data_IF_821396051952
#
_entry.id   IF_821396051952
#
_cell.length_a   1.000
_cell.length_b   1.000
_cell.length_c   1.000
_cell.angle_alpha   90.00
_cell.angle_beta   90.00
_cell.angle_gamma   90.00
#
_symmetry.space_group_name_H-M   'P 1'
#
loop_
_entity.id
_entity.type
_entity.pdbx_description
1 polymer ?
#
# COMPACT_ATOMS: atom_id res chain seq x y z
N UNK A 1 4.56 0.08 -26.43
CA UNK A 1 3.91 -1.46 -26.61
C UNK A 1 5.58 -1.93 -25.40
N UNK A 2 6.67 -1.78 -25.78
CA UNK A 2 7.25 -2.34 -24.71
C UNK A 2 7.50 -2.01 -23.66
N UNK A 3 7.36 -0.35 -23.52
CA UNK A 3 7.60 -0.34 -21.60
C UNK A 3 6.39 -0.42 -21.55
N UNK A 4 4.44 0.18 -22.12
CA UNK A 4 3.41 -0.03 -21.38
C UNK A 4 3.55 -2.26 -20.92
N UNK A 5 3.97 -2.93 -21.23
CA UNK A 5 4.47 -4.35 -20.88
C UNK A 5 4.94 -4.08 -19.70
N UNK A 6 5.95 -3.26 -19.22
CA UNK A 6 6.77 -3.38 -18.19
C UNK A 6 5.82 -2.66 -16.95
N UNK A 7 4.92 -1.98 -17.42
CA UNK A 7 4.18 -1.06 -16.36
C UNK A 7 2.35 -1.68 -16.16
N UNK A 8 2.54 -2.93 -16.75
CA UNK A 8 1.14 -3.79 -16.14
C UNK A 8 2.37 -5.37 -15.98
N UNK A 9 1.59 -5.12 -14.33
CA UNK A 9 2.19 -6.30 -14.08
C UNK A 9 1.62 -7.69 -14.06
N UNK A 10 -0.48 -7.28 -14.23
CA UNK A 10 -0.80 -8.55 -14.63
C UNK A 10 -0.24 -9.13 -15.71
N UNK A 11 0.43 -8.77 -17.19
CA UNK A 11 1.24 -9.62 -17.57
C UNK A 11 2.02 -10.58 -17.68
N UNK A 12 2.75 -10.06 -16.30
CA UNK A 12 3.86 -11.11 -16.02
C UNK A 12 3.25 -12.13 -14.75
N UNK A 13 2.14 -12.11 -14.52
CA UNK A 13 1.48 -13.12 -13.16
C UNK A 13 1.85 -14.42 -14.20
N UNK A 14 2.42 -15.76 -13.62
CA UNK A 14 2.15 -17.11 -13.98
C UNK A 14 0.89 -17.75 -13.82
N UNK A 15 0.00 -16.92 -12.90
CA UNK A 15 -1.43 -17.69 -12.18
C UNK A 15 -2.30 -17.78 -13.43
N UNK A 16 -2.84 -16.68 -13.96
CA UNK A 16 -3.54 -16.21 -14.41
C UNK A 16 -3.54 -15.36 -15.89
N UNK A 17 -4.08 -15.26 -16.69
CA UNK A 17 -4.68 -13.76 -17.63
C UNK A 17 -4.35 -12.47 -17.10
N UNK A 18 -4.19 -11.68 -17.93
CA UNK A 18 -4.25 -10.40 -17.44
C UNK A 18 -5.14 -9.61 -16.77
N UNK A 19 -6.65 -10.02 -16.91
CA UNK A 19 -7.84 -9.70 -16.91
C UNK A 19 -8.33 -10.15 -15.54
N UNK A 20 -8.56 -11.41 -15.52
CA UNK A 20 -8.76 -12.31 -15.18
C UNK A 20 -7.46 -13.00 -13.08
N UNK A 21 -6.43 -12.28 -13.79
CA UNK A 21 -5.81 -11.95 -11.98
C UNK A 21 -6.21 -11.17 -11.57
N UNK A 22 -6.83 -10.03 -12.14
CA UNK A 22 -7.04 -8.58 -11.61
C UNK A 22 -8.44 -8.81 -10.32
N UNK A 23 -9.00 -9.58 -11.60
CA UNK A 23 -10.76 -9.83 -10.87
C UNK A 23 -10.77 -10.62 -9.71
N UNK A 24 -9.28 -11.88 -9.65
CA UNK A 24 -9.13 -12.72 -8.87
C UNK A 24 -8.74 -11.51 -7.53
N UNK A 25 -7.72 -10.89 -8.03
CA UNK A 25 -7.17 -10.19 -6.92
C UNK A 25 -7.89 -8.79 -5.90
N UNK A 26 -9.22 -8.94 -6.60
CA UNK A 26 -10.09 -7.82 -6.21
C UNK A 26 -10.74 -9.03 -4.63
N UNK A 27 -11.38 -10.34 -5.37
CA UNK A 27 -12.26 -11.20 -4.92
C UNK A 27 -11.60 -11.28 -3.55
N UNK A 28 -10.38 -11.36 -3.78
CA UNK A 28 -9.58 -12.10 -2.14
C UNK A 28 -9.55 -10.95 -1.39
N UNK A 29 -9.43 -9.42 -1.52
CA UNK A 29 -9.19 -8.12 -1.07
C UNK A 29 -10.84 -7.64 -0.44
N UNK A 30 -11.13 -7.82 -1.35
CA UNK A 30 -12.79 -6.97 -1.13
C UNK A 30 -13.09 -7.04 0.69
N UNK A 31 -13.89 -5.55 0.64
CA UNK A 31 -15.08 -5.69 1.47
C UNK A 31 -16.50 -6.31 1.10
N UNK A 32 -17.24 -6.67 0.77
CA UNK A 32 -18.49 -7.29 0.27
C UNK A 32 -19.08 -5.99 0.29
N UNK A 33 -19.54 -5.30 -0.89
CA UNK A 33 -20.38 -4.20 -1.10
C UNK A 33 -20.00 -4.10 -2.60
N UNK A 34 -21.51 -3.59 -3.31
CA UNK A 34 -22.24 -3.33 -4.45
C UNK A 34 -20.95 -2.25 -5.08
N UNK A 35 -20.12 -2.12 -6.01
CA UNK A 35 -19.52 -0.95 -7.07
C UNK A 35 -19.95 -1.16 -8.12
N UNK A 36 -20.42 0.28 -8.20
CA UNK A 36 -21.63 0.17 -9.50
C UNK A 36 -21.01 -0.07 -10.79
N UNK A 37 -21.34 -0.63 -11.11
CA UNK A 37 -21.31 -1.60 -12.51
C UNK A 37 -20.97 -0.51 -13.37
N UNK A 38 -19.85 -0.65 -14.42
CA UNK A 38 -19.14 -0.15 -15.60
C UNK A 38 -20.43 -0.92 -16.43
N UNK A 39 -20.91 -0.07 -17.16
CA UNK A 39 -21.21 0.18 -18.64
C UNK A 39 -22.40 -1.02 -19.39
N UNK A 40 -23.42 -1.09 -19.52
CA UNK A 40 -23.62 -2.40 -20.45
C UNK A 40 -22.93 -2.14 -21.67
N UNK A 41 -22.26 -3.49 -21.55
CA UNK A 41 -22.13 -4.03 -23.47
C UNK A 41 -21.02 -5.78 -23.57
N UNK A 42 -22.03 -6.44 -23.32
CA UNK A 42 -21.75 -7.50 -24.29
C UNK A 42 -22.22 -9.23 -23.42
N UNK A 43 -23.11 -9.60 -23.63
CA UNK A 43 -23.59 -10.90 -23.13
C UNK A 43 -22.26 -11.83 -23.83
N UNK A 44 -22.48 -12.55 -22.52
CA UNK A 44 -21.34 -13.85 -22.49
C UNK A 44 -22.14 -15.10 -21.90
N UNK A 45 -22.21 -16.36 -22.11
CA UNK A 45 -22.36 -17.59 -22.04
C UNK A 45 -22.16 -17.93 -20.49
N UNK A 46 -22.71 -19.23 -20.18
CA UNK A 46 -23.12 -19.51 -18.69
C UNK A 46 -21.92 -19.98 -18.73
N UNK A 47 -21.14 -20.18 -17.72
CA UNK A 47 -19.75 -20.97 -17.43
C UNK A 47 -20.44 -21.37 -15.57
N UNK A 48 -19.67 -22.81 -15.40
CA UNK A 48 -20.26 -23.63 -14.23
C UNK A 48 -19.83 -22.25 -12.70
N UNK A 49 -20.75 -22.66 -12.05
CA UNK A 49 -20.47 -22.06 -10.77
C UNK A 49 -19.56 -22.45 -10.25
N UNK A 50 -18.59 -21.27 -9.93
CA UNK A 50 -17.74 -21.49 -8.76
C UNK A 50 -17.91 -21.65 -7.48
N UNK A 51 -17.88 -22.31 -6.22
CA UNK A 51 -18.30 -22.16 -5.38
C UNK A 51 -18.42 -20.57 -4.36
N UNK A 52 -19.11 -20.21 -3.68
CA UNK A 52 -19.04 -18.61 -3.26
C UNK A 52 -17.57 -18.54 -2.68
N UNK A 53 -17.50 -17.32 -2.82
CA UNK A 53 -15.49 -16.97 -2.54
C UNK A 53 -16.42 -17.09 -0.75
N UNK A 54 -15.19 -17.97 0.22
CA UNK A 54 -15.53 -17.07 1.73
C UNK A 54 -15.20 -15.39 1.56
N UNK A 55 -15.88 -14.87 2.77
CA UNK A 55 -16.04 -13.60 2.67
C UNK A 55 -14.64 -12.86 2.25
N UNK A 56 -14.72 -12.06 1.82
CA UNK A 56 -13.49 -11.46 1.00
C UNK A 56 -12.77 -10.90 2.50
N UNK A 57 -11.38 -10.42 1.79
CA UNK A 57 -10.19 -10.41 3.89
C UNK A 57 -10.55 -9.11 4.70
N UNK A 58 -11.07 -8.25 3.93
CA UNK A 58 -11.39 -6.79 4.78
C UNK A 58 -12.87 -7.19 5.19
N UNK A 59 -13.80 -7.75 4.66
CA UNK A 59 -15.13 -8.12 5.23
C UNK A 59 -14.70 -8.88 6.65
N UNK A 60 -14.12 -9.99 6.20
CA UNK A 60 -13.65 -11.25 8.03
C UNK A 60 -12.81 -10.08 8.86
N UNK A 61 -12.20 -9.25 8.34
CA UNK A 61 -11.57 -8.12 9.31
C UNK A 61 -12.51 -7.39 10.02
N UNK A 62 -13.21 -6.44 9.50
CA UNK A 62 -14.53 -5.96 9.97
C UNK A 62 -15.15 -6.20 10.74
N UNK A 63 -15.90 -7.70 10.59
CA UNK A 63 -16.36 -8.56 11.45
C UNK A 63 -16.07 -9.19 12.54
N UNK A 64 -14.55 -9.19 12.85
CA UNK A 64 -13.89 -10.28 13.76
C UNK A 64 -13.31 -8.95 14.84
N UNK A 65 -12.97 -7.78 14.70
CA UNK A 65 -11.85 -6.61 15.20
C UNK A 65 -12.82 -5.84 15.36
N UNK A 66 -12.49 -5.45 16.53
CA UNK A 66 -13.09 -3.62 17.04
C UNK A 66 -12.88 -2.49 16.05
N UNK A 67 -13.49 -1.92 14.82
CA UNK A 67 -13.33 -1.26 14.38
C UNK A 67 -13.67 0.20 14.32
N UNK A 68 -13.30 1.33 13.75
CA UNK A 68 -14.10 2.49 13.46
C UNK A 68 -13.66 2.52 11.70
N UNK A 69 -14.58 2.85 11.39
CA UNK A 69 -14.66 3.21 9.74
C UNK A 69 -15.12 4.43 9.49
N UNK A 70 -14.66 5.07 8.14
CA UNK A 70 -14.88 6.36 7.47
C UNK A 70 -14.46 7.44 8.56
N UNK A 71 -13.23 7.15 9.45
CA UNK A 71 -12.75 8.41 9.84
C UNK A 71 -11.66 9.41 9.05
N UNK A 72 -12.52 10.58 9.29
CA UNK A 72 -11.88 11.86 8.39
C UNK A 72 -10.56 12.02 9.02
N UNK A 73 -9.58 12.26 7.74
CA UNK A 73 -8.21 13.22 8.67
C UNK A 73 -8.29 14.24 7.82
N UNK A 74 -9.16 14.54 7.00
CA UNK A 74 -9.65 15.64 6.03
C UNK A 74 -10.68 15.84 5.52
N UNK A 75 -10.73 16.89 4.05
CA UNK A 75 -12.20 17.46 3.79
C UNK A 75 -12.55 16.58 2.66
N UNK A 76 -11.65 16.64 2.08
CA UNK A 76 -11.74 15.04 0.31
C UNK A 76 -12.32 14.11 0.79
N UNK A 77 -13.13 13.90 -0.22
CA UNK A 77 -14.19 12.31 0.36
C UNK A 77 -12.97 11.03 0.05
N UNK A 78 -12.32 11.13 -0.39
CA UNK A 78 -11.28 10.16 -0.20
C UNK A 78 -10.12 10.19 0.95
N UNK A 79 -10.32 11.50 1.71
CA UNK A 79 -9.23 11.74 3.01
C UNK A 79 -9.77 11.27 3.86
N UNK A 80 -10.10 9.59 4.57
CA UNK A 80 -10.51 8.96 5.39
C UNK A 80 -9.59 7.53 5.90
N UNK A 81 -9.92 7.18 7.08
CA UNK A 81 -9.28 5.76 7.90
C UNK A 81 -10.09 4.97 7.82
N UNK A 82 -9.74 3.54 7.71
CA UNK A 82 -10.71 2.46 8.58
C UNK A 82 -9.55 2.18 9.44
N UNK A 83 -9.99 2.04 10.98
CA UNK A 83 -8.62 1.63 11.72
C UNK A 83 -9.18 0.56 12.19
N UNK A 84 -8.48 -0.42 12.71
CA UNK A 84 -8.69 -1.62 13.06
C UNK A 84 -8.01 -1.48 14.26
N UNK A 85 -8.68 -2.04 16.05
CA UNK A 85 -7.87 -1.53 16.88
C UNK A 85 -7.50 -3.18 17.53
N UNK A 86 -6.30 -3.33 18.48
CA UNK A 86 -5.94 -4.51 19.24
C UNK A 86 -6.92 -4.98 19.87
N UNK A 87 -7.37 -6.39 20.19
CA UNK A 87 -8.28 -6.81 20.73
C UNK A 87 -8.14 -6.86 22.35
N UNK A 88 -7.00 -6.58 22.19
CA UNK A 88 -6.18 -6.36 24.25
C UNK A 88 -5.70 -5.06 24.05
N UNK A 89 -5.99 -3.85 23.85
CA UNK A 89 -5.18 -2.57 23.82
C UNK A 89 -4.57 -2.35 25.10
N UNK A 90 -2.74 -2.69 25.67
CA UNK A 90 -2.39 -1.61 26.18
C UNK A 90 -2.61 -0.31 26.25
N UNK A 91 -1.75 0.40 27.27
CA UNK A 91 -2.20 1.48 27.33
C UNK A 91 -1.33 2.41 26.19
N UNK A 92 -0.94 2.05 25.42
CA UNK A 92 -0.08 2.65 24.10
C UNK A 92 -0.24 1.16 23.38
N UNK A 93 0.29 1.69 21.84
CA UNK A 93 0.23 0.16 21.31
C UNK A 93 0.83 0.91 19.59
N UNK A 94 1.31 0.29 19.30
CA UNK A 94 1.91 0.60 17.42
C UNK A 94 0.73 0.28 16.58
N UNK A 95 1.33 1.43 15.26
CA UNK A 95 -0.24 0.69 14.63
C UNK A 95 1.05 0.88 13.15
N UNK A 96 0.26 -0.22 12.39
CA UNK A 96 0.74 -0.23 10.88
C UNK A 96 -0.25 0.30 10.23
N UNK A 97 0.02 1.70 9.45
CA UNK A 97 -0.35 2.04 8.14
C UNK A 97 -0.21 1.54 7.35
N UNK A 98 -1.55 0.88 6.53
CA UNK A 98 -1.64 0.26 5.33
C UNK A 98 -1.96 1.59 3.90
N UNK A 99 -1.30 1.32 3.20
CA UNK A 99 -1.49 2.28 1.77
C UNK A 99 -1.71 1.53 0.79
N UNK A 100 -2.98 1.56 0.27
CA UNK A 100 -3.31 0.69 -1.38
C UNK A 100 -2.49 0.86 -2.16
N UNK A 101 -2.49 -0.08 -3.48
CA UNK A 101 -1.99 -0.03 -4.49
C UNK A 101 -2.80 1.01 -5.84
N UNK A 102 -3.26 -0.07 -7.16
CA UNK A 102 -3.98 0.32 -7.93
C UNK A 102 -3.58 1.43 -8.47
N UNK A 103 -2.71 2.09 -9.01
CA UNK A 103 -1.73 3.06 -10.13
C UNK A 103 -2.56 4.37 -9.88
N UNK A 104 -2.98 4.48 -8.18
CA UNK A 104 -3.43 5.75 -8.02
C UNK A 104 -4.91 5.85 -8.92
N UNK A 105 -5.19 5.17 -9.49
CA UNK A 105 -6.34 5.44 -10.19
C UNK A 105 -7.94 4.15 -9.62
N UNK A 106 -7.42 3.14 -8.58
CA UNK A 106 -8.33 2.43 -8.71
C UNK A 106 -7.62 2.00 -7.30
N UNK A 107 -8.80 1.07 -6.68
CA UNK A 107 -8.90 0.55 -4.85
C UNK A 107 -9.01 1.32 -4.05
N UNK A 108 -9.50 0.95 -2.84
CA UNK A 108 -9.62 1.91 -1.96
C UNK A 108 -9.36 1.38 -0.50
N UNK A 109 -9.29 1.93 0.62
CA UNK A 109 -9.13 1.31 1.70
C UNK A 109 -10.38 0.32 2.40
N UNK A 110 -11.49 0.27 1.85
CA UNK A 110 -12.35 -0.72 1.59
C UNK A 110 -12.15 -1.91 1.52
N UNK A 111 -10.88 -2.27 0.43
CA UNK A 111 -10.43 -3.34 0.20
C UNK A 111 -9.02 -3.51 1.49
N UNK A 112 -9.03 -2.89 1.79
CA UNK A 112 -7.64 -3.00 2.44
C UNK A 112 -7.30 -3.71 3.91
N UNK A 113 -8.61 -4.15 4.16
CA UNK A 113 -8.84 -4.42 6.00
C UNK A 113 -8.09 -5.69 6.02
N UNK A 114 -7.71 -6.60 5.08
CA UNK A 114 -7.15 -8.19 5.11
C UNK A 114 -5.99 -8.29 5.37
N UNK A 115 -4.86 -7.63 6.18
CA UNK A 115 -3.87 -7.57 6.88
C UNK A 115 -4.48 -7.71 8.17
N UNK A 116 -5.50 -7.34 8.53
CA UNK A 116 -5.36 -6.53 9.83
C UNK A 116 -5.39 -7.48 11.08
N UNK A 117 -6.06 -8.52 10.92
CA UNK A 117 -6.55 -9.57 12.28
C UNK A 117 -5.13 -10.54 12.36
N UNK A 118 -3.99 -10.55 11.63
CA UNK A 118 -2.56 -11.42 11.98
C UNK A 118 -1.85 -10.10 12.92
N UNK A 119 -2.45 -8.86 13.14
CA UNK A 119 -1.56 -7.96 13.56
C UNK A 119 -2.62 -7.29 14.77
N UNK A 120 -3.67 -7.30 14.83
CA UNK A 120 -4.64 -6.56 15.85
C UNK A 120 -4.45 -7.91 17.22
N UNK A 121 -4.32 -9.15 16.87
CA UNK A 121 -4.41 -9.79 17.82
C UNK A 121 -2.94 -10.58 18.50
N UNK A 122 -2.14 -9.39 17.62
CA UNK A 122 -0.76 -9.25 18.23
C UNK A 122 -0.62 -7.78 19.03
N UNK A 123 -1.42 -7.48 19.43
CA UNK A 123 -0.98 -6.25 20.10
C UNK A 123 -1.08 -4.75 19.00
N UNK A 124 -1.84 -4.73 17.70
CA UNK A 124 -0.86 -4.00 16.49
C UNK A 124 -2.33 -3.05 15.70
N UNK A 125 -2.33 -1.97 16.26
CA UNK A 125 -3.24 -1.22 15.28
C UNK A 125 -3.03 -1.41 14.37
N UNK A 126 -4.20 -1.21 13.19
CA UNK A 126 -4.05 -1.72 11.76
C UNK A 126 -4.93 -0.26 11.02
N UNK A 127 -4.30 0.80 10.09
CA UNK A 127 -4.79 1.43 9.60
C UNK A 127 -4.58 1.67 8.37
N UNK A 128 -5.82 1.26 7.70
CA UNK A 128 -5.80 1.66 5.85
C UNK A 128 -6.56 2.66 5.49
N UNK A 129 -5.75 3.95 4.94
CA UNK A 129 -5.11 4.88 4.38
C UNK A 129 -6.22 5.12 3.08
N UNK A 130 -7.39 5.95 2.97
CA UNK A 130 -8.00 6.00 1.62
C UNK A 130 -7.32 7.77 1.31
N UNK A 131 -6.94 7.38 0.32
CA UNK A 131 -6.93 9.10 -0.61
C UNK A 131 -7.57 8.87 -1.92
N UNK A 132 -7.47 10.46 -2.86
CA UNK A 132 -8.35 10.58 -3.67
C UNK A 132 -7.50 10.02 -4.86
N UNK A 133 -8.49 9.23 -6.04
CA UNK A 133 -7.79 8.91 -6.88
C UNK A 133 -7.91 9.50 -8.38
N UNK A 134 -6.42 9.21 -9.01
CA UNK A 134 -7.37 10.12 -10.52
C UNK A 134 -8.58 9.72 -11.26
N UNK A 135 -8.99 10.20 -12.07
CA UNK A 135 -8.82 11.86 -12.30
C UNK A 135 -9.17 13.04 -11.71
N UNK A 136 -10.19 12.65 -10.53
CA UNK A 136 -10.42 13.65 -9.13
C UNK A 136 -9.20 13.55 -8.48
N UNK A 137 -8.27 13.02 -8.13
CA UNK A 137 -6.92 13.51 -7.65
C UNK A 137 -5.95 13.69 -8.43
N UNK A 138 -4.98 14.17 -7.97
CA UNK A 138 -3.53 14.35 -9.02
C UNK A 138 -2.67 14.00 -7.70
N UNK A 139 -1.57 13.79 -8.27
CA UNK A 139 -0.47 12.96 -7.35
C UNK A 139 0.08 13.80 -6.11
N UNK A 140 0.28 15.23 -6.63
CA UNK A 140 1.05 15.83 -5.27
C UNK A 140 -0.38 16.00 -4.41
N UNK A 141 -1.63 15.99 -4.34
CA UNK A 141 -2.70 15.77 -3.77
C UNK A 141 -2.74 14.76 -2.75
N UNK A 142 -2.16 13.71 -3.89
CA UNK A 142 -2.47 12.19 -2.67
C UNK A 142 -1.27 11.84 -2.19
N UNK A 143 0.01 12.50 -2.58
CA UNK A 143 1.50 12.40 -1.39
C UNK A 143 1.11 13.68 -0.45
N UNK A 144 0.32 14.35 -0.65
CA UNK A 144 -0.01 15.38 0.47
C UNK A 144 -1.47 14.85 1.48
N UNK A 145 -2.16 14.20 0.96
CA UNK A 145 -2.83 13.50 1.44
C UNK A 145 -2.82 12.34 2.60
N UNK A 146 -2.00 11.75 2.30
CA UNK A 146 -1.01 10.52 3.20
C UNK A 146 -0.27 11.38 3.72
N UNK A 147 0.57 12.00 3.77
CA UNK A 147 0.92 12.85 4.98
C UNK A 147 0.05 13.04 6.07
N UNK A 148 -1.05 13.82 5.74
CA UNK A 148 -1.72 14.70 6.52
C UNK A 148 -2.89 13.60 7.30
N UNK A 149 -2.94 12.20 6.73
CA UNK A 149 -3.46 11.05 7.36
C UNK A 149 -2.22 10.64 8.60
N UNK A 150 -1.46 10.38 8.53
CA UNK A 150 0.15 10.56 9.29
C UNK A 150 -0.05 11.85 10.67
N UNK A 151 -0.05 12.73 10.22
CA UNK A 151 -0.57 13.86 10.89
C UNK A 151 -1.72 14.03 12.11
N UNK A 152 -2.98 13.46 11.59
CA UNK A 152 -3.99 13.25 11.70
C UNK A 152 -4.08 12.12 12.94
N UNK A 153 -3.62 11.06 12.81
CA UNK A 153 -2.70 9.88 13.60
C UNK A 153 -2.32 10.17 14.70
N UNK A 154 -0.94 10.97 14.52
CA UNK A 154 -0.08 11.68 15.79
C UNK A 154 -0.77 12.47 16.58
N UNK A 155 -1.95 12.86 16.45
CA UNK A 155 -2.59 14.42 16.96
C UNK A 155 -3.62 14.39 17.55
N UNK A 156 -4.56 13.06 16.96
CA UNK A 156 -5.71 12.57 17.48
C UNK A 156 -5.59 11.25 18.31
N UNK A 157 -4.19 10.31 18.37
CA UNK A 157 -4.75 9.12 19.05
C UNK A 157 -3.30 9.09 19.42
N UNK A 158 -2.66 9.64 20.81
CA UNK A 158 -1.55 10.01 21.41
C UNK A 158 -1.14 8.92 22.27
N UNK A 159 -1.91 7.49 22.33
CA UNK A 159 -1.44 6.22 22.87
C UNK A 159 -0.61 5.10 21.52
N UNK A 160 -0.67 6.57 20.69
CA UNK A 160 0.73 5.66 19.43
C UNK A 160 1.58 5.80 19.84
N UNK A 161 2.49 4.36 19.87
CA UNK A 161 4.07 4.19 20.71
C UNK A 161 5.04 4.40 19.58
N UNK A 162 4.42 4.15 17.94
CA UNK A 162 5.25 3.80 16.88
C UNK A 162 4.77 3.64 15.68
N UNK A 163 4.95 4.00 14.48
CA UNK A 163 4.04 4.04 12.96
C UNK A 163 5.08 3.21 12.39
N UNK A 164 4.21 2.17 11.45
CA UNK A 164 4.53 1.57 10.55
C UNK A 164 4.27 1.71 9.45
N UNK A 165 5.22 2.01 8.32
CA UNK A 165 4.11 2.01 7.23
C UNK A 165 4.43 0.60 6.06
N UNK A 166 3.21 0.47 5.76
CA UNK A 166 3.29 -0.98 4.73
C UNK A 166 2.20 -0.45 3.58
N UNK A 167 3.24 -0.28 2.43
CA UNK A 167 2.05 0.01 1.36
C UNK A 167 2.71 -1.14 -0.03
N UNK A 168 1.86 -1.02 -0.82
CA UNK A 168 2.04 -2.04 -2.19
C UNK A 168 1.84 -1.46 -3.49
N UNK A 169 2.60 -1.41 -4.37
CA UNK A 169 2.70 -1.07 -5.69
C UNK A 169 2.33 0.86 -5.47
N UNK A 170 1.46 1.30 -6.17
CA UNK A 170 1.39 2.76 -6.09
C UNK A 170 1.19 3.20 -4.34
N UNK A 171 0.70 2.38 -3.89
CA UNK A 171 0.98 2.40 -2.01
C UNK A 171 2.65 2.47 -1.54
N UNK A 172 3.43 1.93 -2.12
CA UNK A 172 4.54 1.62 -1.74
C UNK A 172 5.50 2.67 -2.56
N UNK A 173 4.98 3.82 -3.26
CA UNK A 173 5.60 5.35 -3.89
C UNK A 173 4.99 6.03 -2.71
N UNK A 174 3.82 6.27 -2.24
CA UNK A 174 3.44 7.21 -1.79
C UNK A 174 3.78 6.86 -0.26
N UNK A 175 3.98 5.68 0.42
CA UNK A 175 4.76 5.14 1.81
C UNK A 175 6.57 5.80 1.63
N UNK A 176 6.98 5.39 0.35
CA UNK A 176 8.44 6.38 0.21
C UNK A 176 8.32 7.63 0.45
N UNK A 177 7.38 8.25 -0.37
CA UNK A 177 7.32 9.87 -0.33
C UNK A 177 6.93 10.58 0.87
N UNK A 178 6.37 9.65 2.06
CA UNK A 178 6.52 9.75 3.32
C UNK A 178 7.12 9.74 3.90
N UNK A 179 8.63 9.11 3.53
CA UNK A 179 9.79 8.36 4.23
C UNK A 179 10.38 9.81 3.92
N UNK A 180 10.59 10.11 2.95
CA UNK A 180 11.48 11.62 2.56
C UNK A 180 10.90 12.32 2.84
N UNK A 181 9.65 12.52 3.87
CA UNK A 181 9.25 14.08 4.18
C UNK A 181 9.61 14.72 5.28
N UNK A 182 10.15 15.99 4.94
CA UNK A 182 10.55 16.47 5.58
C UNK A 182 9.48 17.47 6.72
N UNK A 183 9.43 16.55 7.85
CA UNK A 183 8.38 16.92 8.60
C UNK A 183 8.35 18.21 9.53
N UNK A 184 9.67 18.70 9.38
CA UNK A 184 9.75 20.10 10.00
C UNK A 184 8.55 21.25 9.87
N UNK A 185 8.53 21.06 8.14
CA UNK A 185 7.73 21.62 7.35
C UNK A 185 6.16 21.82 7.98
N UNK A 186 5.85 20.62 8.62
CA UNK A 186 4.49 20.27 8.74
C UNK A 186 4.47 20.21 10.75
N UNK A 187 5.43 20.70 11.19
CA UNK A 187 4.97 20.99 12.46
C UNK A 187 4.80 19.81 13.29
N UNK A 188 5.29 18.52 12.91
CA UNK A 188 4.75 17.11 13.45
C UNK A 188 5.34 16.30 13.11
N UNK A 189 6.47 15.51 14.22
CA UNK A 189 7.34 14.46 13.76
C UNK A 189 6.18 13.33 14.12
N UNK A 190 6.58 12.78 13.24
CA UNK A 190 5.71 10.89 13.37
C UNK A 190 6.51 9.82 13.81
N UNK A 191 7.04 9.10 14.60
CA UNK A 191 7.71 8.21 15.11
C UNK A 191 7.64 6.99 14.20
N UNK A 192 8.10 6.95 12.60
CA UNK A 192 8.34 6.52 12.20
C UNK A 192 9.17 5.27 12.48
N UNK A 193 8.58 3.91 13.38
CA UNK A 193 9.91 2.90 13.40
C UNK A 193 10.00 1.90 12.23
N UNK A 194 9.49 1.95 11.29
CA UNK A 194 9.70 0.98 10.19
C UNK A 194 8.94 1.21 8.36
N UNK A 195 9.41 0.53 7.53
CA UNK A 195 8.81 0.62 6.62
C UNK A 195 8.86 -0.36 5.45
N UNK A 196 7.25 -0.84 4.93
CA UNK A 196 7.53 -2.20 3.80
C UNK A 196 7.32 -1.45 3.13
N UNK A 197 7.70 -1.94 1.90
CA UNK A 197 7.37 -1.77 0.64
C UNK A 197 7.41 -2.60 -0.55
N UNK A 198 6.38 -2.94 -0.72
CA UNK A 198 5.72 -4.23 -1.42
C UNK A 198 5.71 -3.93 -3.09
N UNK A 199 6.48 -4.20 -3.97
CA UNK A 199 6.23 -4.38 -5.40
C UNK A 199 6.42 -2.56 -5.53
N UNK A 200 7.12 -1.55 -5.35
CA UNK A 200 6.82 -0.19 -5.42
C UNK A 200 7.11 0.56 -6.98
N UNK A 201 7.16 1.58 -7.01
CA UNK A 201 7.51 2.76 -8.35
C UNK A 201 7.67 3.54 -7.27
N UNK A 202 9.26 3.85 -7.88
CA UNK A 202 10.19 5.09 -6.95
C UNK A 202 10.94 5.83 -7.94
N UNK A 203 10.76 5.93 -9.01
CA UNK A 203 10.32 7.11 -10.65
C UNK A 203 9.71 7.03 -11.08
N UNK A 204 9.00 7.59 -11.30
CA UNK A 204 7.67 8.54 -12.46
C UNK A 204 7.64 8.65 -13.56
N UNK A 205 9.18 8.69 -13.71
CA UNK A 205 9.25 9.69 -15.04
C UNK A 205 9.29 8.70 -16.34
N UNK A 206 9.19 7.64 -16.39
CA UNK A 206 8.73 6.41 -17.36
C UNK A 206 6.87 6.15 -18.05
N UNK A 207 6.49 6.77 -16.36
CA UNK A 207 5.05 6.31 -16.43
C UNK A 207 4.34 7.29 -17.02
N UNK A 208 5.07 8.61 -17.67
CA UNK A 208 4.28 9.62 -18.54
C UNK A 208 4.56 9.48 -19.76
N UNK A 209 4.97 8.06 -19.76
CA UNK A 209 5.11 7.16 -21.89
C UNK A 209 4.10 6.28 -21.61
N UNK A 210 3.51 6.02 -20.45
CA UNK A 210 2.52 4.86 -20.67
C UNK A 210 0.98 4.89 -20.81
N UNK A 211 0.23 4.51 -20.80
CA UNK A 211 -1.41 4.41 -20.99
C UNK A 211 -1.57 4.93 -19.17
N UNK A 212 -0.69 4.55 -18.20
CA UNK A 212 -1.40 4.91 -16.73
C UNK A 212 -1.00 6.50 -16.64
N UNK A 213 -0.34 7.53 -17.80
CA UNK A 213 -0.47 8.97 -17.36
C UNK A 213 -1.57 9.02 -18.20
N UNK A 214 -2.36 8.22 -19.32
CA UNK A 214 -3.72 8.88 -19.73
C UNK A 214 -4.38 9.57 -18.55
N UNK A 215 -4.87 8.89 -17.50
CA UNK A 215 -5.56 9.41 -16.91
C UNK A 215 -5.27 10.03 -15.50
N UNK A 216 -3.59 9.94 -15.17
CA UNK A 216 -2.77 10.84 -13.92
C UNK A 216 -2.67 12.20 -14.55
N UNK A 217 -2.47 12.27 -15.84
CA UNK A 217 -2.08 13.81 -16.44
C UNK A 217 -1.10 14.46 -16.19
N UNK A 218 0.26 13.65 -15.28
CA UNK A 218 0.70 14.03 -14.71
C UNK A 218 2.48 15.20 -16.19
N UNK A 219 2.37 16.26 -15.76
CA UNK A 219 3.60 16.75 -16.04
C UNK A 219 4.84 16.13 -15.88
N UNK A 220 5.71 16.51 -16.27
CA UNK A 220 7.20 16.12 -15.73
C UNK A 220 7.86 16.51 -14.62
N UNK A 221 7.38 17.60 -14.18
CA UNK A 221 8.11 18.44 -13.04
C UNK A 221 6.71 17.88 -12.08
N UNK A 222 5.89 16.77 -12.27
CA UNK A 222 5.06 16.54 -11.19
C UNK A 222 5.55 15.20 -11.16
N UNK A 223 5.80 14.45 -12.08
CA UNK A 223 7.00 12.93 -11.92
C UNK A 223 7.87 12.95 -11.11
N UNK A 224 8.91 14.12 -11.58
CA UNK A 224 10.68 14.32 -10.84
C UNK A 224 9.85 14.55 -9.70
N UNK A 225 9.23 15.76 -9.37
CA UNK A 225 9.00 15.99 -7.64
C UNK A 225 8.23 15.06 -6.84
N UNK A 226 7.55 13.94 -7.34
CA UNK A 226 7.40 13.07 -6.59
C UNK A 226 7.96 11.43 -7.22
N UNK A 227 9.14 11.99 -7.36
CA UNK A 227 9.76 10.55 -7.63
C UNK A 227 10.57 10.22 -6.44
N UNK A 228 9.94 9.52 -5.64
CA UNK A 228 11.03 8.98 -4.09
C UNK A 228 12.15 8.98 -4.42
N UNK A 229 12.96 8.09 -5.59
CA UNK A 229 13.83 8.31 -5.99
C UNK A 229 14.96 9.54 -6.03
N UNK A 230 14.31 10.59 -6.34
CA UNK A 230 14.79 11.50 -6.29
C UNK A 230 15.21 12.26 -4.78
N UNK A 231 14.78 12.17 -3.64
CA UNK A 231 14.40 12.74 -2.63
C UNK A 231 15.01 11.89 -1.21
N UNK A 232 15.97 10.58 -2.13
CA UNK A 232 16.94 9.78 -0.73
C UNK A 232 17.50 10.69 -0.16
N UNK A 233 17.44 11.26 1.08
CA UNK A 233 17.95 11.86 2.17
C UNK A 233 19.05 11.03 3.16
N UNK A 234 20.30 11.80 3.02
CA UNK A 234 21.15 10.84 4.44
C UNK A 234 19.96 10.57 5.49
N UNK A 235 20.55 9.15 6.06
CA UNK A 235 19.78 9.25 7.65
C UNK A 235 20.04 9.71 8.35
N UNK A 236 18.99 10.13 8.89
CA UNK A 236 19.16 10.43 10.55
C UNK A 236 18.77 9.30 10.76
N UNK A 237 20.15 9.20 12.04
CA UNK A 237 19.88 8.42 13.14
C UNK A 237 18.15 8.57 14.40
N UNK A 238 17.79 7.11 13.71
CA UNK A 238 16.42 6.95 14.02
C UNK A 238 16.29 5.45 13.25
N UNK A 239 16.14 4.81 14.64
CA UNK A 239 15.60 3.05 14.32
C UNK A 239 14.82 3.18 13.20
N UNK A 240 14.72 3.67 12.51
CA UNK A 240 13.73 3.30 11.03
C UNK A 240 14.30 2.18 10.31
N UNK A 241 13.77 0.97 10.15
CA UNK A 241 14.22 0.06 9.17
C UNK A 241 13.29 -0.05 8.21
N UNK A 242 13.72 -0.17 6.79
CA UNK A 242 13.28 -0.36 5.67
C UNK A 242 12.94 -1.60 5.00
N UNK A 243 12.40 -2.06 4.64
CA UNK A 243 11.93 -3.47 4.10
C UNK A 243 11.49 -3.25 2.85
N UNK A 244 12.28 -3.37 1.64
CA UNK A 244 11.89 -3.27 0.07
C UNK A 244 11.73 -4.81 -0.24
N UNK A 245 10.42 -5.03 -0.70
CA UNK A 245 9.83 -6.67 -0.54
C UNK A 245 9.41 -6.52 -2.41
N UNK A 246 9.73 -7.41 -3.39
CA UNK A 246 9.41 -7.62 -4.36
C UNK A 246 9.04 -9.05 -5.18
N UNK A 247 8.20 -9.29 -6.17
CA UNK A 247 7.70 -10.52 -6.61
C UNK A 247 8.61 -11.00 -7.40
N UNK A 248 8.76 -12.45 -7.43
CA UNK A 248 9.55 -13.23 -8.52
C UNK A 248 8.90 -12.96 -9.61
N UNK A 249 7.84 -13.15 -9.67
CA UNK A 249 6.97 -12.73 -11.19
C UNK A 249 6.53 -11.29 -11.39
N UNK A 250 6.96 -10.47 -10.79
CA UNK A 250 6.76 -8.99 -11.22
C UNK A 250 7.56 -8.57 -12.19
N UNK A 251 6.88 -7.62 -12.88
CA UNK A 251 7.83 -7.46 -14.64
C UNK A 251 9.11 -6.96 -14.02
N UNK A 252 10.29 -6.92 -15.19
CA UNK A 252 11.69 -6.49 -14.79
C UNK A 252 11.47 -4.87 -14.44
N UNK A 253 11.20 -4.21 -14.88
CA UNK A 253 10.50 -2.61 -14.32
C UNK A 253 10.57 -2.55 -12.64
N UNK A 254 9.36 -3.26 -12.33
CA UNK A 254 9.05 -3.36 -10.94
C UNK A 254 10.37 -3.74 -10.04
N UNK A 255 10.80 -4.88 -10.73
CA UNK A 255 12.52 -5.44 -9.90
C UNK A 255 13.71 -4.54 -9.97
N UNK A 256 13.59 -3.78 -10.99
CA UNK A 256 14.77 -3.05 -11.14
C UNK A 256 14.66 -1.45 -10.23
N UNK A 257 13.13 -0.96 -10.16
CA UNK A 257 13.18 0.45 -9.58
C UNK A 257 13.07 0.04 -8.25
N UNK A 258 12.67 -1.71 -7.18
CA UNK A 258 12.99 -2.12 -6.03
C UNK A 258 14.44 -2.03 -5.66
N UNK A 259 15.21 -2.51 -7.01
CA UNK A 259 16.30 -3.10 -6.42
C UNK A 259 17.38 -1.55 -6.32
N UNK A 260 17.29 -0.66 -7.19
CA UNK A 260 17.78 0.41 -7.65
C UNK A 260 17.32 1.52 -5.94
N UNK A 261 16.12 1.36 -5.95
CA UNK A 261 15.46 2.55 -4.71
C UNK A 261 16.38 1.71 -3.17
N UNK A 262 16.25 0.34 -3.07
CA UNK A 262 16.92 -0.37 -1.96
C UNK A 262 18.24 0.10 -2.32
N UNK A 263 19.02 0.31 -3.26
CA UNK A 263 20.65 0.74 -2.99
C UNK A 263 20.97 2.06 -2.67
N UNK A 264 19.96 2.96 -3.23
CA UNK A 264 19.82 4.27 -3.20
C UNK A 264 19.95 4.70 -1.59
N UNK A 265 18.81 4.11 -0.70
CA UNK A 265 18.52 4.40 0.37
C UNK A 265 19.70 3.74 1.01
N UNK A 266 20.69 2.60 1.10
CA UNK A 266 21.91 1.81 1.57
C UNK A 266 22.84 2.55 1.51
N UNK A 267 22.90 3.81 0.04
CA UNK A 267 24.40 4.62 0.33
C UNK A 267 24.24 5.68 0.90
N UNK A 268 22.95 5.99 0.97
CA UNK A 268 22.35 6.89 1.55
C UNK A 268 22.76 6.89 3.59
N UNK A 269 22.56 5.51 3.75
CA UNK A 269 23.00 5.19 5.34
C UNK A 269 22.14 4.66 5.65
N UNK A 270 20.91 4.43 5.29
CA UNK A 270 19.48 3.62 5.74
C UNK A 270 19.70 2.12 6.44
N UNK A 271 19.03 2.09 7.29
CA UNK A 271 19.34 0.75 7.35
C UNK A 271 17.80 -0.30 6.48
N UNK A 272 18.44 -1.29 5.47
CA UNK A 272 17.65 -1.82 4.45
C UNK A 272 17.76 -3.04 4.25
N UNK A 273 16.48 -3.46 4.38
CA UNK A 273 16.49 -5.14 3.79
C UNK A 273 15.85 -5.09 2.33
N UNK A 274 16.49 -5.90 1.09
CA UNK A 274 15.58 -6.28 0.27
C UNK A 274 15.26 -8.14 -0.22
N UNK A 275 13.65 -7.89 -0.02
CA UNK A 275 13.32 -9.13 0.03
C UNK A 275 12.77 -9.85 -1.34
N UNK A 276 13.49 -10.64 -1.95
CA UNK A 276 12.76 -11.26 -3.69
C UNK A 276 11.83 -12.29 -2.84
N UNK A 277 10.98 -12.40 -3.33
CA UNK A 277 9.53 -13.18 -3.02
C UNK A 277 9.71 -14.16 -3.71
N UNK A 278 9.78 -15.61 -3.91
CA UNK A 278 10.07 -16.78 -4.81
C UNK A 278 8.23 -17.37 -5.18
N UNK A 279 8.09 -17.30 -5.81
CA UNK A 279 6.91 -18.28 -6.40
C UNK A 279 5.81 -17.14 -6.03
N UNK A 280 5.45 -15.91 -6.37
CA UNK A 280 4.75 -14.85 -6.11
C UNK A 280 4.57 -13.77 -6.94
N UNK A 281 3.44 -13.43 -7.13
CA UNK A 281 3.40 -12.07 -8.63
C UNK A 281 2.97 -10.78 -7.76
N UNK A 282 2.69 -9.81 -8.25
CA UNK A 282 2.41 -8.74 -8.14
C UNK A 282 1.21 -8.46 -7.00
N UNK A 283 0.72 -9.72 -6.84
CA UNK A 283 -1.53 -9.78 -6.63
C UNK A 283 -1.04 -10.53 -5.41
N UNK A 284 -0.80 -11.87 -5.51
CA UNK A 284 -0.37 -12.53 -4.16
C UNK A 284 0.69 -12.53 -3.49
N UNK A 285 1.34 -11.22 -3.57
CA UNK A 285 2.44 -10.89 -2.92
C UNK A 285 1.80 -10.36 -1.48
N UNK A 286 0.64 -10.09 -1.98
CA UNK A 286 -0.37 -9.33 -0.59
C UNK A 286 -1.49 -9.72 -0.20
N UNK A 287 -2.05 -10.78 -1.05
CA UNK A 287 -3.19 -11.62 -0.55
C UNK A 287 -2.99 -12.46 0.71
N UNK A 288 -1.59 -12.91 0.46
CA UNK A 288 -1.21 -13.93 1.20
C UNK A 288 -1.03 -12.84 3.18
N UNK A 289 -1.21 -11.58 3.16
CA UNK A 289 -0.62 -10.96 4.82
C UNK A 289 -1.79 -11.20 5.34
N UNK A 290 -3.21 -12.02 5.55
CA UNK A 290 -4.25 -12.45 5.95
C UNK A 290 -3.70 -13.90 6.59
N UNK A 291 -2.66 -14.55 6.13
CA UNK A 291 -1.61 -15.65 6.87
C UNK A 291 -1.03 -15.52 7.78
N UNK A 292 -0.86 -16.12 8.60
CA UNK A 292 0.19 -16.05 9.91
C UNK A 292 1.13 -16.51 9.17
N UNK A 293 1.69 -17.35 8.60
CA UNK A 293 2.63 -18.42 8.36
C UNK A 293 3.33 -17.78 7.61
N UNK A 294 2.52 -16.30 6.49
CA UNK A 294 3.67 -15.73 5.71
C UNK A 294 4.89 -14.72 5.76
N UNK A 295 5.39 -15.21 4.90
CA UNK A 295 7.07 -14.15 5.35
C UNK A 295 6.49 -13.00 5.55
N UNK A 296 6.00 -12.30 4.30
CA UNK A 296 6.03 -10.73 4.58
C UNK A 296 4.97 -10.31 6.24
N UNK A 297 3.80 -11.44 6.77
CA UNK A 297 2.97 -10.54 7.28
C UNK A 297 4.21 -10.95 8.91
N UNK A 298 5.03 -12.41 8.76
CA UNK A 298 6.11 -12.46 10.01
C UNK A 298 7.16 -11.25 10.34
N UNK A 299 7.34 -11.06 8.99
CA UNK A 299 8.30 -9.97 8.84
C UNK A 299 8.03 -8.32 9.63
N UNK A 300 6.26 -8.30 9.14
CA UNK A 300 5.28 -7.33 10.16
C UNK A 300 5.14 -7.56 11.59
N UNK A 301 4.89 -8.74 11.88
CA UNK A 301 5.70 -8.82 13.34
C UNK A 301 6.26 -8.76 13.96
N UNK A 302 7.92 -9.03 13.60
CA UNK A 302 8.81 -8.53 13.92
C UNK A 302 9.09 -7.30 13.60
N UNK A 303 9.00 -6.62 12.76
CA UNK A 303 8.84 -4.92 12.45
C UNK A 303 8.54 -4.16 13.74
N UNK A 304 7.38 -4.89 14.11
CA UNK A 304 6.50 -4.15 15.30
C UNK A 304 6.64 -4.97 16.61
N UNK A 305 7.71 -4.46 17.18
CA UNK A 305 7.59 -5.13 18.76
C UNK A 305 6.66 -5.25 19.79
N UNK A 306 6.08 -5.97 20.82
CA UNK A 306 4.65 -5.84 21.37
C UNK A 306 5.09 -5.61 22.85
N UNK A 307 6.76 -4.77 23.58
CA UNK A 307 6.76 -4.05 23.86
C UNK A 307 7.44 -3.02 23.99
#
# INVERSE_FOLDING_TARGET
QALEEQYSPSRWSPRLDRDTIIDAHLAVTAAGGERGAPGEGLRSVPRPRAPPPAPAGTERARASAQTLLHVPYGNGDGEKLDIYFPTDPSETFPVLVYIHGGYWQCLSKDDSGFAALPLVSQGVAVVAVGYDIAPKGHMDAMVLQVRRSLIFLVEQYPRIRGIYLCGHSAGAHLAAMVLSTDWTEFQVVPDIKGTVLVSGVYDLEPILHTYVNDVLNMSREVAQRNSPMRHVTPAVPAACEVLVAVAQHDSPEFRRQSQEYSQALRAAGWSVSLLDLAGVDHFDVIEKLSEDSYVLTRVGRRAVPRR
#
